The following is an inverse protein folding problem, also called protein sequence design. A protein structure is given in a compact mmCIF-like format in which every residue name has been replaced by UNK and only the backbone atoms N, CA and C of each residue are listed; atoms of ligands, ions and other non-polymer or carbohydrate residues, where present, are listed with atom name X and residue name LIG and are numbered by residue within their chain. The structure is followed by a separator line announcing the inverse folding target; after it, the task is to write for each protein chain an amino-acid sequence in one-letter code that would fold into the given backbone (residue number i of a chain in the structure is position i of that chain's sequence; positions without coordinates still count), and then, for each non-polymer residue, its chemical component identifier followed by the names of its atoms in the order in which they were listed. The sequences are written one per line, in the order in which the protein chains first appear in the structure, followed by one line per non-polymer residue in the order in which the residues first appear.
data_IF_316073314218
#
_entry.id   IF_316073314218
#
_cell.length_a   1.000
_cell.length_b   1.000
_cell.length_c   1.000
_cell.angle_alpha   90.00
_cell.angle_beta   90.00
_cell.angle_gamma   90.00
#
_symmetry.space_group_name_H-M   'P 1'
#
loop_
_entity.id
_entity.type
_entity.pdbx_description
1 polymer ?
#
# COMPACT_ATOMS: atom_id res chain seq x y z
N UNK A 1 11.33 -26.33 2.72
CA UNK A 1 10.72 -25.68 1.57
C UNK A 1 10.78 -24.42 1.90
N UNK A 2 11.60 -23.77 0.57
CA UNK A 2 12.14 -22.39 0.94
C UNK A 2 10.68 -21.71 -0.26
N UNK A 3 9.04 -21.20 0.38
CA UNK A 3 9.00 -20.42 0.28
C UNK A 3 9.29 -19.29 -0.38
N UNK A 4 9.40 -18.98 -1.65
CA UNK A 4 9.63 -17.52 -1.99
C UNK A 4 8.14 -17.06 -2.45
N UNK A 5 7.64 -16.57 -1.58
CA UNK A 5 6.23 -16.06 -1.91
C UNK A 5 6.62 -14.79 -2.43
N UNK A 6 6.29 -15.03 -4.07
CA UNK A 6 6.36 -14.30 -4.97
C UNK A 6 5.33 -12.78 -4.54
N UNK A 7 6.34 -11.72 -4.20
CA UNK A 7 6.09 -10.29 -4.02
C UNK A 7 4.99 -10.17 -5.26
N UNK A 8 3.97 -10.00 -4.37
CA UNK A 8 2.54 -9.86 -5.28
C UNK A 8 2.24 -8.07 -5.62
N UNK A 9 3.10 -7.73 -6.29
CA UNK A 9 2.66 -6.36 -7.18
C UNK A 9 0.89 -5.94 -7.07
N UNK A 10 0.95 -4.99 -6.21
CA UNK A 10 -0.35 -4.33 -6.03
C UNK A 10 -0.37 -3.05 -7.42
N UNK A 11 -1.13 -3.15 -8.25
CA UNK A 11 -0.79 -2.35 -9.64
C UNK A 11 -1.49 -1.23 -9.63
N UNK A 12 -2.83 -1.05 -8.85
CA UNK A 12 -3.81 -0.18 -8.66
C UNK A 12 -3.97 0.33 -6.89
N UNK A 13 -4.73 1.15 -6.94
CA UNK A 13 -5.78 1.70 -5.65
C UNK A 13 -6.88 0.31 -5.05
N UNK A 14 -7.27 0.28 -5.98
CA UNK A 14 -8.49 -0.79 -6.15
C UNK A 14 -7.85 -2.26 -5.40
N UNK A 15 -6.95 -2.49 -6.10
CA UNK A 15 -6.23 -3.55 -5.81
C UNK A 15 -5.57 -3.53 -4.18
N UNK A 16 -4.99 -2.49 -3.94
CA UNK A 16 -4.56 -2.54 -2.63
C UNK A 16 -5.24 -2.40 -1.77
N UNK A 17 -7.08 -1.28 -1.63
CA UNK A 17 -8.37 -1.74 -1.00
C UNK A 17 -8.73 -2.80 -0.87
N UNK A 18 -8.84 -3.71 -1.99
CA UNK A 18 -9.52 -5.10 -1.77
C UNK A 18 -8.54 -5.88 -0.98
N UNK A 19 -7.12 -6.15 -0.94
CA UNK A 19 -6.47 -6.75 -0.27
C UNK A 19 -6.45 -6.85 1.03
N UNK A 20 -6.87 -5.31 1.43
CA UNK A 20 -6.17 -5.01 2.58
C UNK A 20 -7.71 -4.78 3.30
N UNK A 21 -8.89 -4.41 2.53
CA UNK A 21 -10.32 -4.24 3.08
C UNK A 21 -10.60 -3.28 3.83
N UNK A 22 -10.07 -1.69 2.97
CA UNK A 22 -9.68 -0.84 3.64
C UNK A 22 -10.28 0.46 2.87
N UNK A 23 -10.58 2.00 2.97
CA UNK A 23 -11.45 2.81 2.13
C UNK A 23 -9.79 3.14 1.30
N UNK A 24 -10.12 4.50 0.23
CA UNK A 24 -8.83 5.02 -0.38
C UNK A 24 -8.46 5.92 1.14
N UNK A 25 -8.90 6.40 1.45
CA UNK A 25 -8.69 7.52 2.57
C UNK A 25 -7.41 6.97 3.55
N UNK A 26 -7.57 5.75 4.11
CA UNK A 26 -6.82 4.29 4.78
C UNK A 26 -5.48 4.81 3.87
N UNK A 27 -5.96 4.45 2.98
CA UNK A 27 -4.55 4.38 1.76
C UNK A 27 -3.90 5.56 1.70
N UNK A 28 -4.35 6.45 1.95
CA UNK A 28 -3.66 7.70 1.56
C UNK A 28 -3.33 8.15 3.26
N UNK A 29 -3.79 8.18 4.14
CA UNK A 29 -2.91 8.17 5.54
C UNK A 29 -1.52 7.36 5.24
N UNK A 30 -1.75 5.67 5.11
CA UNK A 30 -0.65 4.91 4.78
C UNK A 30 0.48 5.53 3.80
N UNK A 31 0.41 5.99 3.24
CA UNK A 31 1.28 6.61 2.17
C UNK A 31 1.67 8.31 2.62
N UNK A 32 0.67 8.97 3.11
CA UNK A 32 1.58 10.19 4.09
C UNK A 32 2.16 10.18 4.89
N UNK A 33 1.69 8.57 5.71
CA UNK A 33 3.35 8.21 7.09
C UNK A 33 4.30 6.99 6.40
N UNK A 34 4.07 7.48 5.21
CA UNK A 34 5.86 6.74 4.87
C UNK A 34 5.29 5.13 4.19
N UNK A 35 4.60 4.61 4.15
CA UNK A 35 4.34 3.43 3.91
C UNK A 35 5.00 3.55 2.37
N UNK A 36 5.24 2.17 2.11
CA UNK A 36 5.98 1.57 0.69
C UNK A 36 4.71 1.41 -0.40
N UNK A 37 4.03 2.68 -0.94
CA UNK A 37 3.29 2.76 -1.83
C UNK A 37 3.91 3.96 -2.55
N UNK A 38 3.61 3.62 -3.99
CA UNK A 38 4.05 4.63 -4.88
C UNK A 38 3.20 5.23 -5.69
N UNK A 39 2.77 6.44 -5.53
CA UNK A 39 1.75 7.08 -6.31
C UNK A 39 2.72 7.41 -7.26
N UNK A 40 1.92 7.57 -8.85
CA UNK A 40 1.80 7.78 -10.16
C UNK A 40 1.21 8.73 -10.20
N UNK A 41 1.45 9.60 -10.96
CA UNK A 41 1.33 10.86 -11.32
C UNK A 41 1.43 11.53 -12.53
N UNK A 42 0.35 11.43 -13.30
CA UNK A 42 0.27 12.35 -14.67
C UNK A 42 1.14 13.66 -14.55
N UNK A 43 1.17 13.99 -15.90
CA UNK A 43 1.90 15.63 -16.56
C UNK A 43 1.52 16.59 -15.76
N UNK A 44 -0.15 16.14 -15.03
CA UNK A 44 -0.47 17.42 -14.57
C UNK A 44 -0.88 17.43 -13.08
N UNK A 45 0.47 16.40 -12.33
CA UNK A 45 0.36 16.34 -11.25
C UNK A 45 -0.51 15.41 -10.45
N UNK A 46 -1.80 14.76 -11.14
CA UNK A 46 -2.96 14.43 -10.56
C UNK A 46 -2.38 13.29 -10.44
N UNK A 47 -3.17 11.90 -9.37
CA UNK A 47 -2.96 11.60 -9.01
C UNK A 47 -3.60 9.69 -10.04
N UNK A 48 -2.84 9.06 -11.30
CA UNK A 48 -3.18 8.52 -11.70
C UNK A 48 -3.30 6.69 -11.25
N UNK A 49 -2.25 6.44 -10.31
CA UNK A 49 -2.49 4.60 -9.64
C UNK A 49 -1.43 4.89 -8.72
N UNK A 50 -1.90 4.10 -7.84
CA UNK A 50 -0.72 3.71 -6.48
C UNK A 50 -0.17 2.25 -6.83
N UNK A 51 0.81 2.14 -6.67
CA UNK A 51 1.68 0.58 -6.75
C UNK A 51 1.98 0.11 -5.70
N UNK A 52 1.96 -0.98 -4.64
CA UNK A 52 3.04 -1.42 -3.99
C UNK A 52 2.91 -2.97 -4.20
N UNK A 53 4.22 -3.17 -3.29
CA UNK A 53 4.40 -4.58 -3.18
C UNK A 53 3.45 -4.52 -2.12
N UNK A 54 2.72 -6.27 -1.77
CA UNK A 54 1.95 -6.46 -0.74
C UNK A 54 2.69 -6.95 0.44
N UNK A 55 3.43 -7.67 0.31
CA UNK A 55 4.58 -8.33 1.66
C UNK A 55 5.08 -7.05 2.09
N UNK A 56 5.88 -6.05 1.56
CA UNK A 56 6.31 -4.86 2.25
C UNK A 56 5.23 -3.88 2.84
N UNK A 57 4.13 -3.60 2.23
CA UNK A 57 3.30 -3.08 2.56
C UNK A 57 2.34 -3.58 3.63
N UNK A 58 2.42 -5.20 3.65
CA UNK A 58 1.52 -5.69 4.99
C UNK A 58 2.50 -5.69 6.18
N UNK A 59 3.70 -5.92 5.81
CA UNK A 59 4.96 -6.16 7.01
C UNK A 59 5.05 -4.09 7.48
N UNK A 60 4.61 -2.90 6.84
CA UNK A 60 4.33 -1.67 7.66
C UNK A 60 3.29 -1.88 7.89
N UNK A 61 2.17 -1.89 7.04
CA UNK A 61 0.93 -2.49 7.76
C UNK A 61 0.58 -2.57 9.42
N UNK A 62 1.51 -3.63 9.84
CA UNK A 62 1.30 -4.04 10.97
C UNK A 62 2.26 -3.69 11.79
N UNK A 63 3.18 -2.83 11.37
CA UNK A 63 3.88 -2.61 12.63
C UNK A 63 3.65 -0.81 12.68
N UNK A 64 2.73 -0.70 11.78
CA UNK A 64 2.21 0.72 11.87
C UNK A 64 1.08 0.85 12.89
N UNK A 65 -0.16 -0.30 13.10
CA UNK A 65 -0.80 -0.32 14.01
C UNK A 65 -0.14 -0.78 15.26
N UNK A 66 0.72 -1.49 15.47
CA UNK A 66 1.39 -1.95 16.67
C UNK A 66 1.81 -1.13 17.27
N UNK A 67 2.38 0.32 16.41
CA UNK A 67 2.77 1.71 17.23
C UNK A 67 2.17 2.92 17.44
N UNK A 68 0.53 3.20 16.20
CA UNK A 68 -0.42 3.54 16.48
C UNK A 68 -1.66 2.82 17.28
N UNK A 69 -1.40 2.31 18.53
CA UNK A 69 -3.12 1.64 18.50
C UNK A 69 -4.03 2.54 18.44
N UNK A 70 -4.94 2.73 17.96
CA UNK A 70 -6.15 3.19 17.15
C UNK A 70 -7.02 3.79 18.51
#
# INVERSE_FOLDING_TARGET
MNVVIASKPLKSLEEIKEYFGVGAERVKVWQESGAPVIVLKNSKGEIQSYKSEYNRLFDWVEKFYREKPL
#
